data_IF_396473618373
#
_entry.id   IF_396473618373
#
_cell.length_a   1.000
_cell.length_b   1.000
_cell.length_c   1.000
_cell.angle_alpha   90.00
_cell.angle_beta   90.00
_cell.angle_gamma   90.00
#
_symmetry.space_group_name_H-M   'P 1'
#
loop_
_entity.id
_entity.type
_entity.pdbx_description
1 polymer ?
#
# COMPACT_ATOMS: atom_id res chain seq x y z
N UNK A 1 -2.80 -20.38 88.69
CA UNK A 1 -0.92 -20.23 89.33
C UNK A 1 -0.35 -18.87 88.22
N UNK A 2 -0.27 -17.85 88.82
CA UNK A 2 0.79 -16.82 88.52
C UNK A 2 2.11 -17.37 88.28
N UNK A 3 2.52 -16.32 87.35
CA UNK A 3 3.52 -15.27 87.53
C UNK A 3 3.59 -14.42 86.81
N UNK A 4 3.57 -13.00 86.83
CA UNK A 4 4.61 -12.15 87.39
C UNK A 4 5.51 -11.27 86.15
N UNK A 5 5.60 -10.57 86.05
CA UNK A 5 6.88 -9.28 85.04
C UNK A 5 8.13 -9.50 85.30
N UNK A 6 8.79 -8.88 84.06
CA UNK A 6 10.23 -8.47 84.47
C UNK A 6 11.53 -9.14 83.82
N UNK A 7 12.20 -8.42 82.64
CA UNK A 7 13.60 -8.68 82.98
C UNK A 7 14.43 -7.90 81.48
N UNK A 8 14.43 -6.46 81.64
CA UNK A 8 15.56 -6.03 80.10
C UNK A 8 16.88 -6.72 80.41
N UNK A 9 17.66 -6.71 79.19
CA UNK A 9 18.88 -7.00 78.78
C UNK A 9 19.14 -6.52 77.77
N UNK A 10 19.66 -5.88 77.29
CA UNK A 10 19.94 -4.92 76.05
C UNK A 10 21.47 -5.52 75.15
N UNK A 11 21.81 -5.94 73.84
CA UNK A 11 22.77 -5.59 73.24
C UNK A 11 22.29 -5.18 71.34
N UNK A 12 22.53 -4.08 71.14
CA UNK A 12 24.17 -3.68 69.86
C UNK A 12 23.73 -4.18 68.95
N UNK A 13 23.02 -3.33 68.22
CA UNK A 13 23.35 -2.23 67.04
C UNK A 13 24.06 -3.61 65.84
N UNK A 14 23.48 -3.32 64.55
CA UNK A 14 24.28 -2.48 63.20
C UNK A 14 23.06 -2.20 62.07
N UNK A 15 22.53 -0.98 62.48
CA UNK A 15 21.51 -1.07 61.10
C UNK A 15 22.31 -0.52 59.86
N UNK A 16 22.95 -1.31 58.84
CA UNK A 16 22.59 -0.88 57.91
C UNK A 16 21.49 -0.28 56.59
N UNK A 17 22.49 1.46 56.70
CA UNK A 17 21.32 2.25 55.69
C UNK A 17 21.83 1.80 54.98
N UNK A 18 20.79 1.43 53.70
CA UNK A 18 20.57 1.25 52.69
C UNK A 18 19.81 2.76 51.62
N UNK A 19 21.14 3.51 51.58
CA UNK A 19 20.34 4.26 50.75
C UNK A 19 20.31 4.28 48.62
N UNK A 20 18.71 3.43 48.91
CA UNK A 20 18.07 3.49 47.78
C UNK A 20 18.27 5.12 46.67
N UNK A 21 18.68 5.45 45.95
CA UNK A 21 18.96 6.17 45.02
C UNK A 21 18.12 5.48 44.04
N UNK A 22 16.82 5.98 43.67
CA UNK A 22 16.19 5.93 42.77
C UNK A 22 16.64 6.72 41.65
N UNK A 23 17.29 5.81 40.51
CA UNK A 23 17.56 6.34 39.41
C UNK A 23 16.23 6.89 38.14
N UNK A 24 15.88 7.79 38.57
CA UNK A 24 14.39 7.78 37.24
C UNK A 24 15.16 7.34 36.06
N UNK A 25 14.25 6.19 35.75
CA UNK A 25 14.09 5.64 34.15
C UNK A 25 13.97 7.11 33.78
N UNK A 26 14.52 7.63 32.52
CA UNK A 26 14.56 8.39 31.86
C UNK A 26 14.10 7.85 30.25
N UNK A 27 12.82 8.55 30.00
CA UNK A 27 12.24 7.33 28.61
C UNK A 27 13.01 7.13 27.40
N UNK A 28 13.61 5.65 27.21
CA UNK A 28 14.06 5.59 26.03
C UNK A 28 13.45 6.50 24.90
N UNK A 29 14.18 7.51 24.50
CA UNK A 29 13.47 7.88 23.24
C UNK A 29 14.18 6.88 22.28
N UNK A 30 12.67 6.36 21.55
CA UNK A 30 12.83 5.48 20.28
C UNK A 30 13.69 6.81 18.93
N UNK A 31 14.46 5.94 18.40
CA UNK A 31 15.50 7.21 18.05
C UNK A 31 14.76 7.24 16.21
N UNK A 32 14.35 8.82 16.72
CA UNK A 32 13.06 9.21 15.61
C UNK A 32 13.26 8.82 14.20
N UNK A 33 12.76 8.19 13.63
CA UNK A 33 11.71 7.61 12.23
C UNK A 33 11.24 9.01 12.28
N UNK A 34 12.02 10.47 11.03
CA UNK A 34 11.45 11.28 10.44
C UNK A 34 10.09 10.84 10.28
N UNK A 35 8.75 12.02 10.76
CA UNK A 35 7.21 11.58 10.69
C UNK A 35 7.40 11.73 8.90
N UNK A 36 6.23 10.67 9.00
CA UNK A 36 5.89 10.39 6.99
C UNK A 36 4.87 11.93 6.83
N UNK A 37 5.37 12.06 5.83
CA UNK A 37 4.48 13.27 5.04
C UNK A 37 3.68 13.45 4.43
N UNK A 38 2.25 13.97 3.98
CA UNK A 38 1.22 13.36 4.03
C UNK A 38 0.86 14.05 1.95
N UNK A 39 1.47 13.77 1.30
CA UNK A 39 1.72 14.22 0.03
C UNK A 39 0.26 12.79 -0.61
N UNK A 40 -0.63 13.23 -0.90
CA UNK A 40 -1.61 12.24 -1.42
C UNK A 40 -1.37 11.46 -2.88
N UNK A 41 -1.64 9.82 -3.12
CA UNK A 41 -1.35 10.00 -4.50
C UNK A 41 -2.17 10.13 -5.44
N UNK A 42 -3.51 10.84 -5.21
CA UNK A 42 -4.02 11.91 -6.37
C UNK A 42 -3.18 12.93 -7.10
N UNK A 43 -2.75 13.55 -5.89
CA UNK A 43 -1.82 14.66 -5.90
C UNK A 43 -0.26 13.95 -6.66
N UNK A 44 0.00 12.82 -6.82
CA UNK A 44 1.28 12.65 -7.68
C UNK A 44 0.63 12.10 -8.90
N UNK A 45 -0.28 11.83 -9.14
CA UNK A 45 -0.89 11.52 -10.36
C UNK A 45 -1.39 12.91 -10.95
N UNK A 46 -2.01 13.55 -10.46
CA UNK A 46 -2.10 14.59 -11.30
C UNK A 46 -1.15 16.16 -11.32
N UNK A 47 0.32 15.60 -10.93
CA UNK A 47 1.67 16.52 -11.19
C UNK A 47 1.78 16.71 -12.68
N UNK A 48 1.75 15.44 -13.09
CA UNK A 48 1.50 15.16 -14.99
C UNK A 48 0.21 15.53 -15.03
N UNK A 49 1.09 16.56 -16.63
CA UNK A 49 -0.06 17.72 -16.97
C UNK A 49 0.35 17.28 -18.37
N UNK A 50 0.61 16.02 -19.19
CA UNK A 50 0.60 15.53 -20.09
C UNK A 50 -0.71 15.67 -21.04
N UNK A 51 -1.57 14.54 -19.76
CA UNK A 51 -3.13 14.14 -20.66
C UNK A 51 -2.57 12.83 -21.60
N UNK A 52 -3.39 12.45 -21.99
CA UNK A 52 -2.94 11.77 -23.08
C UNK A 52 -2.72 12.03 -24.44
N UNK A 53 -1.79 10.66 -23.96
CA UNK A 53 -0.42 11.00 -25.22
C UNK A 53 -0.08 9.67 -26.06
N UNK A 54 1.29 8.87 -25.83
CA UNK A 54 1.98 8.52 -26.56
C UNK A 54 2.98 7.40 -25.32
N UNK A 55 2.76 8.14 -24.87
CA UNK A 55 3.79 7.60 -23.22
C UNK A 55 3.35 6.20 -22.58
N UNK A 56 2.84 5.31 -23.07
CA UNK A 56 2.46 4.11 -22.39
C UNK A 56 3.06 4.15 -20.69
N UNK A 57 4.12 4.91 -20.61
CA UNK A 57 4.90 4.36 -18.96
C UNK A 57 4.29 5.79 -17.71
N UNK A 58 3.33 6.67 -18.32
CA UNK A 58 2.60 7.72 -17.14
C UNK A 58 1.28 7.20 -16.68
N UNK A 59 0.65 7.59 -16.07
CA UNK A 59 -1.04 7.15 -15.50
C UNK A 59 -1.90 8.13 -15.41
N UNK A 60 -2.20 8.59 -17.24
CA UNK A 60 -3.21 9.89 -17.67
C UNK A 60 -4.30 9.01 -17.39
N UNK A 61 -4.66 8.04 -17.99
CA UNK A 61 -5.43 6.42 -17.84
C UNK A 61 -6.29 6.64 -16.66
N UNK A 62 -4.79 5.90 -15.66
CA UNK A 62 -5.38 5.77 -13.92
C UNK A 62 -6.22 7.27 -13.20
N UNK A 63 -5.38 8.01 -13.99
CA UNK A 63 -5.96 9.68 -13.15
C UNK A 63 -7.39 9.90 -13.89
N UNK A 64 -7.66 9.93 -14.47
CA UNK A 64 -8.53 10.07 -15.50
C UNK A 64 -9.65 9.20 -15.00
N UNK A 65 -9.79 8.18 -14.59
CA UNK A 65 -10.32 6.87 -14.15
C UNK A 65 -10.81 7.07 -12.59
N UNK A 66 -9.71 7.18 -12.11
CA UNK A 66 -10.12 7.53 -10.34
C UNK A 66 -11.15 8.95 -10.68
N UNK A 67 -10.49 10.17 -11.51
CA UNK A 67 -11.22 11.58 -11.20
C UNK A 67 -12.99 11.19 -11.97
N UNK A 68 -12.57 10.13 -13.41
CA UNK A 68 -14.28 9.71 -13.33
C UNK A 68 -15.27 8.65 -12.22
N UNK A 69 -14.43 8.28 -11.32
CA UNK A 69 -15.14 7.63 -10.36
C UNK A 69 -15.78 8.61 -9.47
N UNK A 70 -15.16 9.27 -9.25
CA UNK A 70 -15.17 10.21 -8.11
C UNK A 70 -16.18 11.61 -8.39
N UNK A 71 -16.07 11.99 -9.50
CA UNK A 71 -17.17 12.61 -10.58
C UNK A 71 -18.46 11.69 -9.96
N UNK A 72 -18.53 10.76 -10.35
CA UNK A 72 -19.96 10.09 -10.48
C UNK A 72 -20.56 9.51 -9.24
N UNK A 73 -19.31 9.10 -8.38
CA UNK A 73 -19.34 8.93 -6.96
C UNK A 73 -18.65 9.46 -6.36
N UNK A 74 -19.13 10.54 -5.56
CA UNK A 74 -18.55 11.56 -4.84
C UNK A 74 -17.74 10.74 -3.14
N UNK A 75 -19.00 9.66 -2.64
CA UNK A 75 -18.59 9.03 -1.68
C UNK A 75 -17.80 8.26 -1.72
N UNK A 76 -17.20 7.33 -2.89
CA UNK A 76 -16.83 6.39 -3.20
C UNK A 76 -15.54 6.44 -2.53
N UNK A 77 -15.01 5.23 -1.81
CA UNK A 77 -14.08 4.88 -0.64
C UNK A 77 -12.66 4.93 -2.08
N UNK A 78 -12.62 5.10 -2.94
CA UNK A 78 -11.59 5.52 -4.21
C UNK A 78 -10.92 6.97 -3.24
N UNK A 79 -11.53 7.89 -2.70
CA UNK A 79 -11.62 9.02 -2.11
C UNK A 79 -9.95 8.55 -1.36
N UNK A 80 -9.73 7.66 -0.75
CA UNK A 80 -8.67 7.51 0.14
C UNK A 80 -7.65 7.42 -0.36
N UNK A 81 -7.34 7.34 -2.01
CA UNK A 81 -6.40 8.15 -2.75
C UNK A 81 -5.97 9.58 -2.95
N UNK A 82 -6.93 10.30 -2.29
CA UNK A 82 -6.89 11.49 -2.44
C UNK A 82 -6.62 11.84 -0.86
N UNK A 83 -6.79 10.94 -0.02
CA UNK A 83 -6.36 11.45 1.46
C UNK A 83 -4.89 11.39 2.19
N UNK A 84 -4.01 11.99 1.66
CA UNK A 84 -2.76 11.78 2.24
C UNK A 84 -2.12 11.57 3.80
N UNK A 85 -3.98 11.70 4.38
CA UNK A 85 -3.83 11.06 5.91
C UNK A 85 -3.71 9.63 6.31
N UNK A 86 -4.41 8.87 5.38
CA UNK A 86 -4.37 7.57 5.31
C UNK A 86 -3.24 6.78 4.88
N UNK A 87 -3.12 5.67 5.57
CA UNK A 87 -2.06 4.54 5.06
C UNK A 87 -2.16 3.88 4.24
N UNK A 88 -1.21 3.52 3.10
CA UNK A 88 -1.68 2.22 2.00
C UNK A 88 -0.63 2.35 1.42
N UNK A 89 -0.60 0.68 0.82
CA UNK A 89 0.11 0.71 -0.69
C UNK A 89 -0.85 0.56 -1.70
N UNK A 90 -0.80 1.86 -2.94
CA UNK A 90 -1.38 1.10 -4.40
C UNK A 90 -0.19 0.32 -4.99
N UNK A 91 -1.27 -0.10 -5.96
CA UNK A 91 -0.41 -0.93 -7.20
C UNK A 91 -1.02 -0.42 -8.64
N UNK A 92 -0.34 0.50 -8.89
CA UNK A 92 -0.54 1.84 -10.15
C UNK A 92 -0.69 1.09 -11.66
N UNK A 93 -1.37 0.54 -12.28
CA UNK A 93 -1.15 0.37 -13.97
C UNK A 93 -0.91 1.53 -14.43
N UNK A 94 0.35 1.47 -15.44
CA UNK A 94 0.70 2.79 -16.38
C UNK A 94 -0.11 2.36 -17.53
N UNK A 95 -0.10 3.30 -17.94
CA UNK A 95 -0.99 3.40 -19.57
C UNK A 95 -1.04 2.22 -20.59
N UNK A 96 0.53 1.79 -20.38
CA UNK A 96 0.41 0.95 -21.42
C UNK A 96 -0.41 -0.45 -20.96
N UNK A 97 -1.03 -0.58 -19.37
CA UNK A 97 -1.07 -1.61 -19.03
C UNK A 97 -2.60 -1.51 -19.09
N UNK A 98 -3.27 -0.44 -19.22
CA UNK A 98 -4.75 -0.28 -19.93
C UNK A 98 -4.79 -0.69 -21.10
N UNK A 99 -3.79 -0.41 -21.78
CA UNK A 99 -3.94 -0.55 -23.14
C UNK A 99 -4.17 -1.89 -23.64
N UNK A 100 -2.91 -2.43 -22.90
CA UNK A 100 -2.77 -4.38 -22.94
C UNK A 100 -4.24 -4.66 -23.12
N UNK A 101 -4.58 -4.07 -21.34
CA UNK A 101 -6.27 -4.93 -20.86
C UNK A 101 -7.33 -4.56 -21.73
N UNK A 102 -7.31 -3.35 -22.82
CA UNK A 102 -8.42 -3.67 -23.98
C UNK A 102 -7.92 -4.01 -24.68
N UNK A 103 -6.78 -4.35 -25.03
CA UNK A 103 -6.02 -5.01 -26.37
C UNK A 103 -6.91 -6.41 -25.95
N UNK A 104 -6.61 -7.22 -24.81
CA UNK A 104 -7.11 -8.39 -24.46
C UNK A 104 -8.33 -8.82 -24.53
N UNK A 105 -10.05 -7.82 -23.83
CA UNK A 105 -10.98 -7.46 -24.16
C UNK A 105 -11.81 -7.72 -25.34
N UNK A 106 -11.09 -6.76 -26.13
CA UNK A 106 -11.66 -6.53 -27.67
C UNK A 106 -11.02 -7.58 -28.59
N UNK A 107 -10.06 -8.23 -27.84
CA UNK A 107 -9.58 -9.36 -29.03
C UNK A 107 -8.34 -9.04 -29.77
N UNK A 108 -8.03 -7.40 -29.60
CA UNK A 108 -7.43 -6.60 -30.74
C UNK A 108 -5.62 -7.45 -30.64
N UNK A 109 -5.19 -7.37 -32.18
CA UNK A 109 -3.87 -7.37 -32.25
C UNK A 109 -3.20 -6.23 -32.38
N UNK A 110 -3.53 -4.41 -32.35
CA UNK A 110 -2.98 -3.81 -32.12
C UNK A 110 -3.62 -3.15 -30.83
N UNK A 111 -2.78 -2.38 -30.52
CA UNK A 111 -2.96 -1.58 -29.04
C UNK A 111 -4.09 -0.08 -29.12
N UNK A 112 -4.77 -0.16 -28.62
CA UNK A 112 -5.23 1.30 -28.39
C UNK A 112 -4.50 2.73 -28.01
N UNK A 113 -4.81 3.30 -28.43
CA UNK A 113 -4.51 5.35 -27.90
C UNK A 113 -5.35 5.30 -26.57
N UNK A 114 -4.36 5.72 -25.85
CA UNK A 114 -4.55 5.93 -23.94
C UNK A 114 -6.51 6.47 -24.00
N UNK A 115 -6.66 7.13 -24.82
CA UNK A 115 -7.80 7.83 -25.25
C UNK A 115 -9.28 6.65 -25.33
N UNK A 116 -8.50 5.99 -26.59
CA UNK A 116 -9.38 4.76 -27.05
C UNK A 116 -9.80 3.81 -25.27
N UNK A 117 -8.27 3.63 -25.04
CA UNK A 117 -8.12 3.03 -23.73
C UNK A 117 -9.28 3.51 -22.57
N UNK A 118 -9.03 3.96 -22.45
CA UNK A 118 -9.79 5.05 -21.44
C UNK A 118 -11.14 4.71 -21.77
N UNK A 119 -11.82 5.37 -22.97
CA UNK A 119 -13.23 5.07 -23.04
C UNK A 119 -13.62 3.78 -22.90
N UNK A 120 -13.25 2.35 -23.55
CA UNK A 120 -13.07 1.15 -23.82
C UNK A 120 -13.22 0.81 -22.01
N UNK A 121 -12.47 1.46 -21.29
CA UNK A 121 -12.88 1.13 -19.74
C UNK A 121 -13.96 1.70 -19.16
N UNK A 122 -14.13 3.10 -19.38
CA UNK A 122 -15.14 3.76 -19.08
C UNK A 122 -16.41 2.74 -19.82
N UNK A 123 -16.33 2.05 -20.22
CA UNK A 123 -17.37 1.36 -21.26
C UNK A 123 -17.81 0.14 -20.18
N UNK A 124 -17.57 -0.14 -19.18
CA UNK A 124 -17.00 -1.46 -18.57
C UNK A 124 -18.05 -1.27 -17.12
N UNK A 125 -18.46 -0.21 -17.35
CA UNK A 125 -19.22 0.52 -16.11
C UNK A 125 -18.11 1.42 -15.00
N UNK A 126 -19.32 2.27 -14.09
CA UNK A 126 -18.11 2.90 -13.15
C UNK A 126 -18.32 2.16 -12.26
N UNK A 127 -19.03 0.97 -11.56
CA UNK A 127 -19.18 0.04 -10.59
C UNK A 127 -18.43 -0.70 -10.60
N UNK A 128 -17.68 -1.45 -11.94
CA UNK A 128 -16.50 -2.48 -12.05
C UNK A 128 -15.31 -1.24 -12.27
N UNK A 129 -15.20 -0.04 -12.98
CA UNK A 129 -13.77 0.47 -12.64
C UNK A 129 -13.48 1.07 -11.08
N UNK A 130 -14.81 1.54 -10.47
CA UNK A 130 -14.10 1.62 -8.92
C UNK A 130 -14.08 0.30 -8.35
N UNK A 131 -14.85 -1.01 -8.51
CA UNK A 131 -14.01 -2.28 -8.04
C UNK A 131 -12.43 -2.42 -8.21
N UNK A 132 -11.99 -2.23 -9.51
CA UNK A 132 -11.05 -2.60 -9.95
C UNK A 132 -10.05 -1.75 -9.46
N UNK A 133 -10.14 0.15 -9.38
CA UNK A 133 -9.64 0.48 -8.57
C UNK A 133 -9.01 0.71 -7.45
N UNK A 134 -10.28 -0.24 -6.07
CA UNK A 134 -10.08 -0.63 -4.83
C UNK A 134 -9.16 -1.66 -4.48
N UNK A 135 -9.54 -3.02 -5.82
CA UNK A 135 -8.77 -4.23 -6.13
C UNK A 135 -7.03 -3.75 -5.88
N UNK A 136 -6.72 -2.40 -6.58
CA UNK A 136 -5.50 -1.87 -6.33
C UNK A 136 -4.68 -1.49 -5.26
N UNK A 137 -5.82 -0.95 -4.62
CA UNK A 137 -5.27 -0.57 -3.35
C UNK A 137 -5.25 -1.45 -1.92
N UNK A 138 -3.99 -1.45 -1.30
CA UNK A 138 -4.01 -2.28 0.21
C UNK A 138 -3.77 -1.24 1.08
N UNK A 139 -4.90 -0.79 1.96
CA UNK A 139 -4.93 -0.34 2.95
C UNK A 139 -3.88 -0.70 4.14
N UNK A 140 -3.89 0.30 5.24
CA UNK A 140 -3.27 0.18 6.22
C UNK A 140 -1.66 -0.57 6.56
N UNK A 141 -0.80 -0.20 5.55
CA UNK A 141 0.42 -0.36 5.29
C UNK A 141 1.44 0.23 4.09
N UNK A 142 2.79 0.86 4.40
CA UNK A 142 3.50 1.39 3.58
C UNK A 142 4.46 0.37 3.06
N UNK A 143 4.42 -0.33 1.92
CA UNK A 143 5.34 -0.99 1.15
C UNK A 143 6.74 -0.94 0.31
N UNK A 144 7.15 -0.56 1.08
CA UNK A 144 8.77 -0.64 0.18
C UNK A 144 9.59 -1.35 -0.47
N UNK A 145 10.18 -0.97 -1.55
CA UNK A 145 10.99 -1.72 -2.59
C UNK A 145 11.66 -2.79 -1.42
N UNK A 146 12.38 -2.19 -0.37
CA UNK A 146 12.97 -3.12 0.54
C UNK A 146 12.18 -4.19 1.02
N UNK A 147 11.02 -4.20 1.87
CA UNK A 147 10.17 -4.73 2.28
C UNK A 147 9.37 -5.50 1.02
N UNK A 148 8.81 -5.13 0.20
CA UNK A 148 8.01 -5.97 -1.09
C UNK A 148 9.36 -7.04 -1.80
N UNK A 149 10.66 -6.92 -1.45
CA UNK A 149 11.52 -7.96 -2.37
C UNK A 149 12.03 -8.62 -1.11
N UNK A 150 11.07 -8.83 0.34
CA UNK A 150 11.18 -9.70 1.67
C UNK A 150 9.73 -10.18 1.51
N UNK A 151 9.24 -9.59 0.87
CA UNK A 151 7.29 -10.09 1.38
C UNK A 151 7.17 -11.48 0.10
N UNK A 152 8.05 -12.18 -0.19
CA UNK A 152 7.80 -13.42 -0.84
C UNK A 152 6.05 -14.22 0.08
N UNK A 153 5.19 -14.81 -1.06
CA UNK A 153 4.48 -15.69 -0.43
C UNK A 153 3.14 -14.97 0.32
N UNK A 154 3.73 -13.91 0.47
CA UNK A 154 2.15 -12.36 1.28
C UNK A 154 1.21 -12.62 0.56
N UNK A 155 0.38 -13.00 1.24
CA UNK A 155 -1.05 -12.04 0.96
C UNK A 155 -1.61 -10.61 1.97
N UNK A 156 -2.00 -9.99 0.24
CA UNK A 156 -2.09 -8.65 0.81
C UNK A 156 -3.93 -8.82 0.62
N UNK A 157 -4.20 -7.94 1.66
CA UNK A 157 -6.06 -7.77 1.60
C UNK A 157 -6.11 -6.30 0.92
N UNK A 158 -6.89 -6.25 -0.36
CA UNK A 158 -7.50 -4.88 -0.76
C UNK A 158 -7.87 -4.35 -0.52
N UNK A 159 -8.16 -2.84 -0.70
CA UNK A 159 -9.76 -2.78 0.04
C UNK A 159 -11.30 -3.11 -0.73
N UNK A 160 -10.89 -4.13 -1.99
CA UNK A 160 -11.93 -4.28 -2.57
C UNK A 160 -12.34 -5.64 -1.70
N UNK A 161 -11.62 -6.56 -1.01
CA UNK A 161 -11.73 -7.03 0.15
C UNK A 161 -11.11 -8.54 -0.49
N UNK A 162 -10.92 -9.30 -2.01
CA UNK A 162 -10.17 -9.63 -2.28
C UNK A 162 -9.33 -9.70 -2.31
N UNK A 163 -7.82 -11.00 -1.99
CA UNK A 163 -6.44 -10.77 -1.88
C UNK A 163 -5.61 -10.78 -3.24
N UNK A 164 -4.63 -10.37 -3.48
CA UNK A 164 -3.36 -10.69 -3.65
C UNK A 164 -2.46 -11.27 -3.18
N UNK A 165 -1.57 -12.20 -4.00
CA UNK A 165 -0.36 -13.26 -3.71
C UNK A 165 0.84 -12.41 -4.32
N UNK A 166 1.60 -12.06 -3.47
CA UNK A 166 3.08 -11.31 -3.92
C UNK A 166 3.76 -12.76 -3.79
N UNK A 167 4.67 -13.20 -5.19
CA UNK A 167 5.54 -13.30 -5.75
C UNK A 167 6.86 -12.82 -6.11
N UNK A 168 8.17 -12.99 -5.30
CA UNK A 168 9.41 -12.55 -5.66
C UNK A 168 10.22 -13.82 -6.21
N UNK A 169 10.27 -13.44 -7.36
CA UNK A 169 11.35 -14.68 -8.15
C UNK A 169 12.22 -13.91 -9.03
N UNK A 170 13.16 -14.77 -9.13
CA UNK A 170 14.27 -14.65 -9.89
C UNK A 170 15.88 -14.88 -9.20
N UNK A 171 17.16 -14.31 -9.50
CA UNK A 171 18.30 -14.38 -9.19
C UNK A 171 18.48 -13.69 -8.29
N UNK A 172 19.26 -13.81 -7.16
CA UNK A 172 19.36 -12.87 -5.80
C UNK A 172 19.67 -11.42 -6.51
N UNK A 173 20.60 -11.19 -7.70
CA UNK A 173 20.88 -9.87 -8.90
C UNK A 173 19.93 -9.36 -8.78
N UNK A 174 18.76 -10.49 -9.85
CA UNK A 174 17.95 -9.62 -10.52
C UNK A 174 16.41 -9.77 -10.31
N UNK A 175 15.78 -9.88 -8.58
CA UNK A 175 14.18 -9.60 -8.20
C UNK A 175 13.89 -9.44 -9.11
N UNK A 176 12.42 -10.25 -9.27
CA UNK A 176 11.06 -9.29 -9.98
C UNK A 176 10.21 -10.09 -9.15
N UNK A 177 9.10 -9.12 -8.78
CA UNK A 177 7.72 -9.13 -7.85
C UNK A 177 6.36 -8.99 -9.01
N UNK A 178 6.00 -10.24 -9.29
CA UNK A 178 5.03 -10.63 -9.78
C UNK A 178 3.71 -10.70 -8.79
N UNK A 179 2.53 -9.73 -8.70
CA UNK A 179 1.10 -10.08 -7.89
C UNK A 179 0.34 -11.06 -8.71
N UNK A 180 0.05 -12.49 -7.84
CA UNK A 180 -1.34 -12.87 -8.22
C UNK A 180 -2.78 -12.35 -7.88
N UNK A 181 -2.86 -12.45 -8.57
CA UNK A 181 -4.76 -11.61 -8.53
C UNK A 181 -5.71 -12.47 -8.49
N UNK A 182 -7.17 -12.53 -8.94
CA UNK A 182 -7.94 -13.08 -8.83
C UNK A 182 -8.75 -14.24 -10.09
N UNK A 183 -7.84 -12.89 -11.31
CA UNK A 183 -8.34 -13.24 -13.02
C UNK A 183 -6.96 -14.53 -13.13
N UNK A 184 -6.97 -15.76 -12.89
CA UNK A 184 -6.65 -17.01 -13.42
C UNK A 184 -6.55 -17.41 -14.70
N UNK A 185 -7.25 -16.40 -15.70
CA UNK A 185 -7.04 -16.49 -17.58
C UNK A 185 -6.12 -15.88 -18.12
N UNK A 186 -5.05 -14.46 -17.27
CA UNK A 186 -4.35 -13.62 -17.86
C UNK A 186 -3.13 -13.65 -17.24
N UNK A 187 -2.05 -13.29 -17.60
CA UNK A 187 -0.86 -13.34 -16.97
C UNK A 187 -0.84 -11.86 -15.90
N UNK A 188 -0.35 -12.85 -14.77
CA UNK A 188 -0.25 -11.80 -13.31
C UNK A 188 0.98 -10.33 -13.87
N UNK A 189 0.00 -9.32 -13.33
CA UNK A 189 0.81 -8.14 -13.08
C UNK A 189 2.19 -8.10 -12.90
N UNK A 190 3.25 -7.49 -13.12
CA UNK A 190 5.07 -7.28 -12.62
C UNK A 190 5.08 -5.82 -12.25
N UNK A 191 5.68 -6.01 -11.38
CA UNK A 191 6.21 -4.11 -10.79
C UNK A 191 7.29 -3.79 -11.46
N UNK A 192 6.95 -2.86 -12.33
CA UNK A 192 8.10 -1.87 -13.42
C UNK A 192 8.30 -0.89 -12.67
N UNK A 193 7.68 -0.14 -11.43
CA UNK A 193 8.36 1.15 -10.65
C UNK A 193 7.75 1.03 -9.48
N UNK A 194 9.32 1.34 -8.65
CA UNK A 194 9.26 1.02 -7.25
C UNK A 194 8.43 2.18 -6.32
N UNK A 195 8.15 2.34 -5.25
CA UNK A 195 8.53 3.29 -4.35
C UNK A 195 7.99 4.97 -5.01
N UNK A 196 6.84 4.83 -5.67
CA UNK A 196 6.17 6.18 -5.76
C UNK A 196 5.77 6.82 -4.68
N UNK A 197 6.25 8.17 -4.69
CA UNK A 197 5.51 9.06 -3.02
C UNK A 197 6.33 8.59 -2.21
N UNK A 198 7.53 8.00 -2.18
CA UNK A 198 8.14 7.49 -0.99
C UNK A 198 7.99 8.78 -0.08
N UNK A 199 8.47 7.83 1.36
CA UNK A 199 8.38 9.40 2.57
C UNK A 199 7.01 9.97 3.06
N UNK A 200 6.07 9.63 2.27
CA UNK A 200 4.35 9.56 2.46
C UNK A 200 3.63 8.33 3.23
N UNK A 201 3.05 8.86 3.83
CA UNK A 201 2.13 8.09 4.28
C UNK A 201 1.34 6.61 3.11
N UNK A 202 0.92 7.54 2.02
CA UNK A 202 0.91 6.79 0.70
C UNK A 202 1.85 6.53 0.09
N UNK A 203 2.51 5.39 -0.25
CA UNK A 203 3.51 4.54 -1.30
C UNK A 203 2.63 3.51 -2.29
N UNK A 204 3.54 4.18 -3.80
CA UNK A 204 2.77 3.39 -4.34
C UNK A 204 3.98 2.59 -5.45
N UNK A 205 3.32 1.46 -6.10
CA UNK A 205 4.06 0.62 -7.17
C UNK A 205 3.52 0.49 -8.32
N UNK A 206 4.26 1.22 -9.19
CA UNK A 206 3.64 1.15 -10.73
C UNK A 206 3.57 -0.97 -11.44
N UNK A 207 2.53 -1.19 -11.76
CA UNK A 207 2.29 -2.15 -12.69
C UNK A 207 2.17 -2.87 -13.87
N UNK A 208 3.19 -3.41 -14.55
CA UNK A 208 2.51 -3.76 -16.23
C UNK A 208 1.76 -4.14 -16.78
N UNK A 209 0.52 -4.54 -16.15
CA UNK A 209 -0.89 -5.25 -16.10
C UNK A 209 -2.05 -4.81 -15.20
N UNK A 210 -3.35 -4.83 -15.35
CA UNK A 210 -4.06 -4.26 -14.66
C UNK A 210 -4.39 -5.50 -13.75
N UNK A 211 -4.27 -5.71 -12.40
CA UNK A 211 -5.26 -6.04 -11.68
C UNK A 211 -6.60 -6.16 -11.58
N UNK A 212 -7.09 -7.62 -11.46
CA UNK A 212 -8.68 -7.72 -12.10
C UNK A 212 -8.94 -8.58 -10.65
N UNK A 213 -10.00 -7.80 -10.32
CA UNK A 213 -10.63 -8.81 -8.90
C UNK A 213 -11.82 -9.93 -9.38
N UNK A 214 -11.80 -9.65 -10.66
CA UNK A 214 -12.98 -11.07 -11.66
C UNK A 214 -12.49 -10.77 -12.79
N UNK A 215 -13.04 -11.90 -13.42
CA UNK A 215 -12.68 -12.42 -14.95
C UNK A 215 -13.21 -11.39 -15.61
N UNK A 216 -12.31 -10.72 -16.16
CA UNK A 216 -12.89 -9.76 -17.30
C UNK A 216 -13.72 -10.48 -18.83
N UNK A 217 -14.61 -9.90 -19.33
CA UNK A 217 -14.82 -10.97 -20.73
C UNK A 217 -14.00 -10.24 -21.99
#
# INVERSE_FOLDING_TARGET
>A
MRFTRLGKQAAAVVTAALVASALGAAPAQATGKKPLKTKSLAAVLTADKSGFDRNGHDYDILAAAVGAVLKAKPGSPVKVLADGKTALTAFLPNDRAFQLLVADITKSRKLPSEKKAFTAVAGLGIDTVESVLLYHVVPGATVTKKAALKSDNAKLATAAGAPIKVNVYGPRWHKRISLIDADRSDRNPRINRFDINKGNRQIAHGIDRVLRPINLP
#
